data_IF_441720030350
#
_entry.id   IF_441720030350
#
_cell.length_a   1.000
_cell.length_b   1.000
_cell.length_c   1.000
_cell.angle_alpha   90.00
_cell.angle_beta   90.00
_cell.angle_gamma   90.00
#
_symmetry.space_group_name_H-M   'P 1'
#
loop_
_entity.id
_entity.type
_entity.pdbx_description
1 polymer ?
#
# COMPACT_ATOMS: atom_id res chain seq x y z
N UNK A 1 -0.77 75.65 -14.16
CA UNK A 1 -2.07 75.96 -12.85
C UNK A 1 -1.01 74.42 -12.10
N UNK A 2 -0.40 75.15 -10.87
CA UNK A 2 0.36 73.52 -10.43
C UNK A 2 -0.30 73.07 -9.13
N UNK A 3 -0.74 72.06 -9.19
CA UNK A 3 -1.27 70.28 -8.42
C UNK A 3 -0.65 70.32 -7.56
N UNK A 4 -1.45 70.63 -6.36
CA UNK A 4 -0.76 70.36 -4.89
C UNK A 4 -0.23 69.00 -4.27
N UNK A 5 0.90 69.86 -3.89
CA UNK A 5 2.12 68.54 -3.40
C UNK A 5 1.82 68.43 -1.82
N UNK A 6 1.14 67.03 -1.76
CA UNK A 6 1.15 66.39 0.10
C UNK A 6 2.51 66.28 0.20
N UNK A 7 2.98 66.75 1.14
CA UNK A 7 4.19 66.44 2.28
C UNK A 7 3.68 65.09 2.89
N UNK A 8 4.77 64.29 2.95
CA UNK A 8 4.68 62.63 3.09
C UNK A 8 4.54 63.42 5.42
N UNK A 9 3.92 62.04 5.51
CA UNK A 9 3.83 62.16 6.99
C UNK A 9 4.89 61.89 7.58
N UNK A 10 5.91 61.47 7.43
CA UNK A 10 6.96 61.57 8.13
C UNK A 10 7.95 62.32 7.22
N UNK A 11 8.03 63.64 7.67
CA UNK A 11 8.89 64.72 7.98
C UNK A 11 9.68 65.15 8.94
N UNK A 12 10.83 64.82 8.81
CA UNK A 12 11.64 65.58 10.29
C UNK A 12 12.16 64.79 11.70
N UNK A 13 13.43 63.93 11.19
CA UNK A 13 14.45 63.89 12.46
C UNK A 13 14.32 62.70 13.54
N UNK A 14 12.95 62.16 13.67
CA UNK A 14 12.91 61.11 14.63
C UNK A 14 12.24 59.83 14.30
N UNK A 15 13.35 59.04 14.60
CA UNK A 15 13.10 57.17 14.37
C UNK A 15 11.61 57.14 14.74
N UNK A 16 10.78 56.41 14.02
CA UNK A 16 9.49 56.00 14.65
C UNK A 16 10.44 54.96 15.67
N UNK A 17 10.05 54.91 17.04
CA UNK A 17 10.58 53.94 18.05
C UNK A 17 9.14 53.31 18.00
N UNK A 18 8.84 52.25 16.80
CA UNK A 18 7.46 51.53 17.99
C UNK A 18 8.62 50.20 18.57
N UNK A 19 8.06 49.76 19.77
CA UNK A 19 8.30 49.43 20.50
C UNK A 19 7.39 47.83 20.54
N UNK A 20 8.64 46.74 19.36
CA UNK A 20 8.05 45.58 19.26
C UNK A 20 7.69 44.40 20.05
N UNK A 21 7.35 43.90 20.19
CA UNK A 21 7.22 42.59 21.47
C UNK A 21 8.53 41.31 20.95
N UNK A 22 9.45 41.50 22.13
CA UNK A 22 10.29 40.10 22.08
C UNK A 22 10.37 38.95 21.37
N UNK A 23 9.54 38.51 21.12
CA UNK A 23 9.36 37.30 21.25
C UNK A 23 9.26 37.01 19.46
N UNK A 24 10.14 37.69 18.39
CA UNK A 24 10.41 37.88 17.24
C UNK A 24 11.87 38.46 16.85
N UNK A 25 12.37 37.54 15.78
CA UNK A 25 13.46 38.05 15.55
C UNK A 25 13.38 39.28 14.76
N UNK A 26 14.53 40.31 15.13
CA UNK A 26 14.56 41.26 14.96
C UNK A 26 15.95 41.27 13.00
N UNK A 27 15.21 41.41 11.91
CA UNK A 27 15.57 41.40 10.23
C UNK A 27 16.54 42.67 10.50
N UNK A 28 17.89 43.05 9.59
CA UNK A 28 18.39 44.36 9.20
C UNK A 28 17.42 44.81 8.47
N UNK A 29 17.33 45.95 8.42
CA UNK A 29 16.63 46.72 7.01
C UNK A 29 17.43 47.01 5.81
N UNK A 30 17.22 46.16 4.87
CA UNK A 30 17.55 46.03 3.41
C UNK A 30 17.93 47.06 2.41
N UNK A 31 16.95 48.66 3.14
CA UNK A 31 16.90 49.29 2.29
C UNK A 31 17.42 50.72 2.83
N UNK A 32 18.39 50.95 3.76
CA UNK A 32 19.15 52.08 3.97
C UNK A 32 20.06 52.28 3.04
N UNK A 33 19.79 53.78 1.76
CA UNK A 33 20.87 53.85 1.05
C UNK A 33 21.94 54.85 2.06
N UNK A 34 22.26 54.24 2.24
CA UNK A 34 24.04 55.02 3.22
C UNK A 34 24.79 55.64 1.99
N UNK A 35 24.36 56.76 1.27
CA UNK A 35 25.40 57.77 0.36
C UNK A 35 26.77 58.08 1.69
N UNK A 36 27.95 58.02 1.04
CA UNK A 36 29.12 58.31 1.06
C UNK A 36 30.38 57.28 1.68
N UNK A 37 31.40 57.65 1.40
CA UNK A 37 32.39 56.76 0.33
C UNK A 37 33.06 55.45 1.27
N UNK A 38 33.23 54.77 0.15
CA UNK A 38 34.84 53.75 0.44
C UNK A 38 35.86 54.56 0.71
N UNK A 39 36.60 54.68 1.99
CA UNK A 39 37.92 54.47 1.89
C UNK A 39 38.54 53.14 3.16
N UNK A 40 40.07 52.22 2.29
CA UNK A 40 40.52 51.57 2.77
C UNK A 40 39.84 50.59 2.61
N UNK A 41 39.96 49.92 1.46
CA UNK A 41 40.17 48.58 1.42
C UNK A 41 41.16 47.97 2.90
N UNK A 42 40.16 47.64 3.61
CA UNK A 42 40.93 46.14 4.30
C UNK A 42 40.67 44.75 3.85
N UNK A 43 41.21 43.87 3.22
CA UNK A 43 41.35 42.63 2.33
C UNK A 43 40.73 41.77 4.12
N UNK A 44 39.55 42.05 4.32
CA UNK A 44 38.97 40.69 5.03
C UNK A 44 38.63 39.85 4.07
N UNK A 45 39.63 38.68 4.76
CA UNK A 45 39.38 37.43 4.04
C UNK A 45 38.23 36.97 4.63
N UNK A 46 36.93 36.93 4.07
CA UNK A 46 35.82 36.52 4.93
C UNK A 46 35.89 35.23 4.96
N UNK A 47 36.09 34.27 6.07
CA UNK A 47 35.85 33.32 6.82
C UNK A 47 34.76 32.80 5.86
N UNK A 48 34.64 31.99 4.88
CA UNK A 48 33.48 31.22 4.51
C UNK A 48 32.54 30.71 5.20
N UNK A 49 31.18 31.19 4.87
CA UNK A 49 30.39 30.41 6.27
C UNK A 49 30.29 29.18 6.18
N UNK A 50 30.75 28.41 7.32
CA UNK A 50 30.23 26.74 7.57
C UNK A 50 28.71 26.50 6.53
N UNK A 51 28.24 27.19 6.48
CA UNK A 51 26.88 26.60 6.15
C UNK A 51 26.64 26.71 4.62
N UNK A 52 27.41 26.99 3.96
CA UNK A 52 27.81 27.52 2.32
C UNK A 52 29.33 26.45 1.91
N UNK A 53 29.79 26.03 2.76
CA UNK A 53 30.84 24.72 2.56
C UNK A 53 30.27 23.20 2.65
N UNK A 54 29.56 23.35 4.18
CA UNK A 54 28.22 22.16 3.76
C UNK A 54 27.32 22.48 2.41
N UNK A 55 26.94 23.28 2.32
CA UNK A 55 26.14 23.09 1.18
C UNK A 55 26.65 22.91 -0.14
N UNK A 56 27.60 22.66 -0.48
CA UNK A 56 29.24 22.85 -1.48
C UNK A 56 29.34 21.66 -1.47
N UNK A 57 29.61 21.12 -0.01
CA UNK A 57 30.00 19.37 -0.04
C UNK A 57 28.88 18.43 -0.26
N UNK A 58 28.08 18.97 -0.12
CA UNK A 58 26.44 18.35 -0.36
C UNK A 58 25.91 18.23 -1.67
N UNK A 59 26.34 19.92 -2.15
CA UNK A 59 26.08 19.23 -3.99
C UNK A 59 27.26 18.20 -4.44
N UNK A 60 28.57 18.56 -4.26
CA UNK A 60 29.54 17.33 -4.91
C UNK A 60 28.94 16.07 -4.29
N UNK A 61 28.62 15.57 -3.29
CA UNK A 61 28.02 14.51 -2.91
C UNK A 61 26.82 14.01 -3.80
N UNK A 62 26.17 14.76 -4.03
CA UNK A 62 24.87 14.73 -5.03
C UNK A 62 25.65 14.54 -6.29
N UNK A 63 26.15 15.37 -6.76
CA UNK A 63 27.05 14.93 -8.07
C UNK A 63 27.59 14.09 -8.33
N UNK A 64 28.41 13.73 -7.29
CA UNK A 64 29.12 12.26 -7.63
C UNK A 64 27.71 10.88 -7.24
N UNK A 65 27.01 10.82 -6.98
CA UNK A 65 26.19 9.80 -6.72
C UNK A 65 25.24 9.50 -8.35
N UNK A 66 25.10 11.07 -8.74
CA UNK A 66 24.41 11.29 -9.99
C UNK A 66 25.08 10.02 -11.00
N UNK A 67 26.66 10.93 -11.48
CA UNK A 67 27.32 10.13 -11.55
C UNK A 67 27.90 8.76 -11.81
N UNK A 68 27.71 8.05 -10.77
CA UNK A 68 27.75 6.86 -10.34
C UNK A 68 26.26 6.21 -10.91
N UNK A 69 24.97 7.12 -10.09
CA UNK A 69 24.04 6.10 -11.05
C UNK A 69 23.92 5.96 -12.46
N UNK A 70 24.55 7.39 -13.04
CA UNK A 70 24.32 7.08 -14.77
C UNK A 70 25.40 6.13 -14.90
N UNK A 71 26.48 5.85 -14.55
CA UNK A 71 27.37 4.83 -15.19
C UNK A 71 26.90 3.59 -14.98
N UNK A 72 25.90 2.94 -13.68
CA UNK A 72 25.30 1.79 -13.53
C UNK A 72 23.96 1.61 -14.49
N UNK A 73 23.20 2.69 -14.89
CA UNK A 73 22.37 2.75 -15.85
C UNK A 73 22.97 2.82 -17.28
N UNK A 74 23.91 3.05 -17.95
CA UNK A 74 24.54 3.07 -18.91
C UNK A 74 25.24 1.94 -19.16
N UNK A 75 25.57 1.21 -17.92
CA UNK A 75 26.27 -0.40 -17.76
C UNK A 75 25.39 -1.29 -18.00
N UNK A 76 23.87 -1.26 -17.47
CA UNK A 76 23.19 -2.18 -18.01
C UNK A 76 22.29 -2.06 -19.01
N UNK A 77 22.20 -0.74 -19.60
CA UNK A 77 22.06 -0.11 -21.02
C UNK A 77 22.83 -1.18 -22.61
N UNK A 78 24.13 -1.36 -21.75
CA UNK A 78 24.79 -1.53 -22.66
C UNK A 78 24.53 -3.64 -22.92
N UNK A 79 24.08 -3.59 -21.66
CA UNK A 79 24.03 -5.14 -21.32
C UNK A 79 22.74 -5.70 -22.03
N UNK A 80 21.67 -4.90 -22.11
CA UNK A 80 20.48 -4.58 -22.68
C UNK A 80 20.82 -4.86 -24.17
N UNK A 81 21.72 -3.91 -24.86
CA UNK A 81 22.27 -4.06 -26.20
C UNK A 81 22.97 -5.13 -26.64
N UNK A 82 23.32 -5.48 -26.37
CA UNK A 82 24.32 -6.51 -26.86
C UNK A 82 23.51 -8.23 -27.42
N UNK A 83 22.89 -8.29 -28.34
CA UNK A 83 22.79 -9.57 -28.90
C UNK A 83 23.56 -10.25 -29.27
N UNK A 84 23.21 -12.02 -28.88
CA UNK A 84 23.86 -12.80 -29.04
C UNK A 84 25.44 -13.25 -27.98
N UNK A 85 24.74 -13.72 -26.57
CA UNK A 85 25.69 -14.77 -26.61
C UNK A 85 24.76 -16.33 -26.33
N UNK A 86 24.37 -17.33 -26.71
CA UNK A 86 23.76 -18.14 -26.71
C UNK A 86 24.06 -19.09 -25.39
N UNK A 87 22.88 -18.73 -24.60
CA UNK A 87 22.56 -19.99 -23.21
C UNK A 87 21.60 -20.83 -23.40
N UNK A 88 22.76 -21.98 -23.54
CA UNK A 88 22.53 -23.55 -23.95
C UNK A 88 20.88 -23.67 -22.77
N UNK A 89 19.89 -24.10 -23.39
CA UNK A 89 18.67 -24.19 -22.58
C UNK A 89 18.63 -25.71 -22.02
N UNK A 90 19.65 -26.50 -21.79
CA UNK A 90 20.00 -27.73 -21.51
C UNK A 90 19.86 -28.32 -20.00
N UNK A 91 20.77 -27.45 -19.34
CA UNK A 91 21.01 -27.77 -17.76
C UNK A 91 19.66 -27.34 -17.01
N UNK A 92 18.82 -27.10 -16.89
CA UNK A 92 17.80 -26.17 -15.96
C UNK A 92 17.31 -27.63 -15.52
N UNK A 93 16.76 -28.42 -15.80
CA UNK A 93 16.33 -29.85 -15.60
C UNK A 93 16.87 -31.07 -15.44
N UNK A 94 17.80 -30.66 -13.92
CA UNK A 94 17.86 -32.06 -12.97
C UNK A 94 18.35 -30.99 -11.49
N UNK A 95 17.07 -30.74 -10.55
CA UNK A 95 17.62 -31.39 -9.18
C UNK A 95 16.35 -30.00 -8.68
N UNK A 96 15.31 -31.02 -8.47
CA UNK A 96 14.56 -30.85 -7.20
C UNK A 96 13.14 -31.72 -7.38
N UNK A 97 13.18 -33.18 -6.64
CA UNK A 97 12.02 -33.76 -6.16
C UNK A 97 11.55 -33.30 -4.91
N UNK A 98 10.22 -33.33 -4.19
CA UNK A 98 9.61 -32.46 -4.01
C UNK A 98 10.07 -32.50 -2.54
N UNK A 99 10.04 -31.48 -2.26
CA UNK A 99 10.87 -30.35 -1.06
C UNK A 99 9.67 -29.63 -0.42
N UNK A 100 8.98 -30.24 0.58
CA UNK A 100 7.88 -29.84 1.47
C UNK A 100 7.90 -28.11 1.82
N UNK A 101 7.03 -26.99 1.75
CA UNK A 101 7.24 -26.09 2.10
C UNK A 101 8.69 -25.56 2.54
N UNK A 102 9.53 -24.35 1.53
CA UNK A 102 10.37 -23.86 2.59
C UNK A 102 10.11 -22.92 3.33
N UNK A 103 9.78 -22.56 4.24
CA UNK A 103 9.45 -21.75 5.11
C UNK A 103 10.12 -20.70 5.64
N UNK A 104 10.85 -19.77 4.04
CA UNK A 104 11.50 -18.52 4.26
C UNK A 104 10.70 -17.67 3.49
N UNK A 105 9.55 -17.58 4.53
CA UNK A 105 8.42 -16.36 4.92
C UNK A 105 9.28 -15.02 4.77
N UNK A 106 9.36 -14.19 4.18
CA UNK A 106 9.97 -12.47 4.21
C UNK A 106 9.43 -12.33 5.99
N UNK A 107 10.14 -11.82 6.59
CA UNK A 107 9.88 -10.98 8.00
C UNK A 107 8.64 -9.53 7.64
N UNK A 108 7.97 -9.60 8.61
CA UNK A 108 6.80 -8.44 7.95
C UNK A 108 7.22 -7.21 8.28
N UNK A 109 8.66 -6.87 8.70
CA UNK A 109 9.20 -5.66 8.33
C UNK A 109 10.39 -5.72 6.85
N UNK A 110 10.86 -6.64 6.65
CA UNK A 110 11.12 -6.76 5.49
C UNK A 110 10.15 -6.74 4.57
N UNK A 111 9.00 -6.93 4.49
CA UNK A 111 7.69 -6.45 3.52
C UNK A 111 7.36 -5.27 3.75
N UNK A 112 7.12 -4.55 4.66
CA UNK A 112 6.37 -3.12 5.55
C UNK A 112 7.62 -2.03 4.71
N UNK A 113 8.78 -2.35 5.07
CA UNK A 113 9.79 -1.20 5.67
C UNK A 113 9.47 -1.19 7.19
N UNK A 114 10.81 -0.22 7.99
CA UNK A 114 11.26 -0.08 9.26
C UNK A 114 10.55 1.15 9.71
N UNK A 115 9.56 1.55 9.20
CA UNK A 115 8.98 2.89 9.78
C UNK A 115 7.78 2.93 10.32
N UNK A 116 7.00 1.44 10.78
CA UNK A 116 5.66 1.50 10.76
C UNK A 116 5.62 0.78 11.86
N UNK A 117 6.41 1.35 13.05
CA UNK A 117 6.48 1.20 14.31
C UNK A 117 6.32 -0.63 15.05
N UNK A 118 5.96 -0.70 16.18
CA UNK A 118 5.43 -2.09 16.75
C UNK A 118 4.90 -2.93 15.94
N UNK A 119 3.27 -2.10 16.04
CA UNK A 119 2.33 -2.66 15.97
C UNK A 119 1.70 -1.95 14.72
N UNK A 120 1.39 -2.89 13.60
CA UNK A 120 1.40 -2.41 12.28
C UNK A 120 -0.18 -2.07 12.05
N UNK A 121 -1.18 -1.05 12.22
CA UNK A 121 -2.39 -0.99 12.18
C UNK A 121 -3.03 -1.22 11.06
N UNK A 122 -4.03 -2.14 10.82
CA UNK A 122 -4.79 -1.71 9.48
C UNK A 122 -6.27 -1.34 10.23
N UNK A 123 -6.86 -0.46 9.26
CA UNK A 123 -8.29 -0.17 9.65
C UNK A 123 -9.36 -0.30 8.37
N UNK A 124 -9.84 -1.10 8.51
CA UNK A 124 -11.13 -1.45 7.45
C UNK A 124 -12.38 -0.77 7.57
N UNK A 125 -13.21 0.24 6.22
CA UNK A 125 -14.06 0.33 6.66
C UNK A 125 -15.30 -0.37 5.72
N UNK A 126 -16.07 -0.83 6.12
CA UNK A 126 -17.20 -1.98 5.02
C UNK A 126 -18.39 -1.52 5.13
N UNK A 127 -19.13 -2.05 4.16
CA UNK A 127 -20.09 -1.57 4.31
C UNK A 127 -21.28 -2.90 4.44
N UNK A 128 -22.25 -3.83 5.59
CA UNK A 128 -22.70 -4.33 6.34
C UNK A 128 -23.75 -5.03 5.13
N UNK A 129 -24.67 -4.21 4.46
CA UNK A 129 -24.80 -4.93 3.67
C UNK A 129 -24.14 -5.49 2.38
N UNK A 130 -23.07 -5.14 1.82
CA UNK A 130 -22.03 -5.99 1.47
C UNK A 130 -20.50 -6.15 1.78
N UNK A 131 -20.29 -7.20 2.95
CA UNK A 131 -19.87 -7.80 3.47
C UNK A 131 -18.97 -8.14 3.01
N UNK A 132 -17.47 -7.52 2.50
CA UNK A 132 -15.92 -8.38 2.28
C UNK A 132 -15.60 -9.29 2.21
N UNK A 133 -16.24 -10.91 1.82
CA UNK A 133 -15.77 -11.88 2.08
C UNK A 133 -14.31 -12.30 2.07
N UNK A 134 -13.72 -11.73 1.54
CA UNK A 134 -12.18 -11.84 0.49
C UNK A 134 -11.51 -11.30 1.57
N UNK A 135 -11.51 -10.50 2.42
CA UNK A 135 -10.87 -9.92 3.69
C UNK A 135 -11.22 -10.51 4.74
N UNK A 136 -12.27 -10.68 5.11
CA UNK A 136 -12.56 -12.02 5.85
C UNK A 136 -11.79 -13.31 5.96
N UNK A 137 -11.86 -14.05 4.94
CA UNK A 137 -11.32 -14.85 5.38
C UNK A 137 -9.81 -14.91 4.79
N UNK A 138 -9.09 -13.54 4.27
CA UNK A 138 -7.46 -13.14 4.55
C UNK A 138 -7.19 -12.75 5.98
N UNK A 139 -8.25 -12.20 7.07
CA UNK A 139 -8.03 -12.00 8.32
C UNK A 139 -7.57 -13.31 9.07
N UNK A 140 -8.69 -14.55 8.77
CA UNK A 140 -7.94 -15.58 8.86
C UNK A 140 -6.88 -16.51 8.38
N UNK A 141 -6.39 -16.36 7.38
CA UNK A 141 -5.20 -16.47 7.02
C UNK A 141 -4.33 -15.91 7.60
N UNK A 142 -4.33 -14.59 8.00
CA UNK A 142 -3.35 -13.55 8.87
C UNK A 142 -2.89 -14.14 9.92
N UNK A 143 -4.33 -14.72 10.62
CA UNK A 143 -4.47 -15.11 12.10
C UNK A 143 -3.52 -16.35 12.38
N UNK A 144 -3.44 -17.40 11.40
CA UNK A 144 -2.80 -18.80 11.31
C UNK A 144 -1.14 -18.27 11.23
N UNK A 145 -0.69 -16.94 10.74
CA UNK A 145 0.57 -16.45 10.76
C UNK A 145 1.14 -15.52 11.96
N UNK A 146 0.52 -14.96 12.06
CA UNK A 146 1.01 -13.80 12.90
C UNK A 146 -0.25 -13.60 14.48
N UNK A 147 0.40 -12.80 15.29
CA UNK A 147 -0.36 -12.78 16.54
C UNK A 147 -1.02 -11.23 15.89
N UNK A 148 -2.59 -11.33 15.15
CA UNK A 148 -3.42 -10.48 15.12
C UNK A 148 -4.26 -9.84 16.48
N UNK A 149 -4.28 -8.45 16.16
CA UNK A 149 -5.44 -7.92 17.38
C UNK A 149 -6.26 -7.35 16.51
N UNK A 150 -7.46 -8.71 17.08
CA UNK A 150 -8.68 -8.55 15.77
C UNK A 150 -9.79 -7.65 16.56
N UNK A 151 -10.46 -6.42 15.75
CA UNK A 151 -10.97 -5.50 16.44
C UNK A 151 -12.14 -5.08 15.77
N UNK A 152 -13.77 -5.16 15.67
CA UNK A 152 -15.14 -4.99 15.39
C UNK A 152 -15.48 -3.63 15.69
N UNK A 153 -16.19 -2.72 15.42
CA UNK A 153 -16.78 -1.45 16.09
C UNK A 153 -17.79 -0.65 14.50
N UNK A 154 -18.96 -0.52 14.71
CA UNK A 154 -19.96 0.01 14.21
C UNK A 154 -20.02 1.57 13.95
N UNK A 155 -19.81 2.18 12.80
CA UNK A 155 -19.81 3.68 12.63
C UNK A 155 -21.39 4.45 12.89
N UNK A 156 -21.79 5.48 13.43
CA UNK A 156 -23.02 5.68 13.73
C UNK A 156 -23.75 6.21 12.48
N UNK A 157 -22.97 5.77 11.63
CA UNK A 157 -23.97 6.49 9.96
C UNK A 157 -25.03 4.36 9.60
N UNK A 158 -24.58 3.69 10.63
CA UNK A 158 -25.46 2.48 10.45
C UNK A 158 -25.75 2.08 11.69
N UNK A 159 -27.25 1.75 11.43
CA UNK A 159 -27.50 1.26 13.04
C UNK A 159 -27.74 0.22 13.40
N UNK A 160 -27.95 -0.95 12.05
CA UNK A 160 -28.29 -2.11 12.51
C UNK A 160 -27.48 -3.13 11.51
N UNK A 161 -26.43 -3.59 12.64
CA UNK A 161 -25.60 -4.59 11.99
C UNK A 161 -26.24 -5.77 12.70
N UNK A 162 -26.01 -6.82 11.35
CA UNK A 162 -26.12 -8.29 11.79
C UNK A 162 -25.33 -9.26 12.99
N UNK A 163 -25.63 -9.43 13.74
CA UNK A 163 -24.72 -10.14 15.28
C UNK A 163 -23.63 -10.95 14.74
N UNK A 164 -23.86 -11.72 13.53
CA UNK A 164 -22.87 -12.70 12.73
C UNK A 164 -21.57 -11.75 12.76
N UNK A 165 -21.83 -10.32 12.12
CA UNK A 165 -20.78 -9.62 11.49
C UNK A 165 -20.24 -8.68 12.29
N UNK A 166 -21.06 -8.28 13.34
CA UNK A 166 -20.61 -8.22 14.71
C UNK A 166 -19.68 -8.80 15.66
N UNK A 167 -19.86 -9.88 15.25
CA UNK A 167 -18.88 -11.41 16.21
C UNK A 167 -17.94 -11.79 14.91
N UNK A 168 -18.06 -11.27 13.93
CA UNK A 168 -16.96 -12.18 12.57
C UNK A 168 -15.63 -12.15 13.30
N UNK A 169 -14.69 -11.73 14.45
CA UNK A 169 -13.73 -12.21 14.60
C UNK A 169 -13.69 -12.94 16.03
N UNK A 170 -14.69 -12.93 16.31
CA UNK A 170 -15.16 -14.20 17.25
C UNK A 170 -15.31 -13.04 18.64
N UNK A 171 -15.10 -14.03 20.05
CA UNK A 171 -15.52 -13.01 21.30
C UNK A 171 -14.05 -12.15 21.55
N UNK A 172 -14.19 -11.26 21.77
CA UNK A 172 -12.69 -10.41 22.53
C UNK A 172 -12.06 -10.82 24.00
N UNK A 173 -10.98 -11.94 23.62
CA UNK A 173 -10.08 -12.29 24.49
C UNK A 173 -8.77 -11.89 24.58
N UNK A 174 -9.20 -10.24 24.69
CA UNK A 174 -7.92 -9.56 24.92
C UNK A 174 -7.47 -9.53 26.26
N UNK A 175 -6.55 -10.86 26.69
CA UNK A 175 -6.07 -11.09 27.77
C UNK A 175 -4.42 -10.30 27.54
N UNK A 176 -3.86 -10.08 26.41
CA UNK A 176 -2.39 -9.92 26.30
C UNK A 176 -2.27 -8.14 26.15
N UNK A 177 -1.07 -7.50 26.22
CA UNK A 177 -1.12 -6.49 26.20
C UNK A 177 -0.86 -6.40 24.68
N UNK A 178 -1.40 -4.91 24.48
CA UNK A 178 -1.11 -4.82 22.99
C UNK A 178 0.80 -4.71 22.15
N UNK A 179 1.44 -4.57 22.42
CA UNK A 179 3.11 -4.49 22.06
C UNK A 179 3.49 -6.32 21.59
N UNK A 180 2.33 -7.04 22.28
CA UNK A 180 2.90 -8.52 21.67
C UNK A 180 2.01 -8.36 20.36
N UNK A 181 1.06 -7.98 19.93
CA UNK A 181 1.30 -8.19 18.61
C UNK A 181 1.71 -7.75 17.57
N UNK A 182 1.58 -8.52 16.47
CA UNK A 182 2.21 -7.98 15.36
C UNK A 182 1.46 -7.53 14.60
N UNK A 183 0.17 -7.70 13.96
CA UNK A 183 -0.95 -6.44 13.50
C UNK A 183 -1.87 -6.47 14.15
N UNK A 184 -2.34 -4.94 13.77
CA UNK A 184 -3.75 -4.72 14.52
C UNK A 184 -4.49 -4.82 13.54
N UNK A 185 -6.15 -5.18 13.33
CA UNK A 185 -6.94 -5.75 12.76
C UNK A 185 -8.06 -4.70 12.94
N UNK A 186 -8.29 -4.01 12.39
CA UNK A 186 -10.05 -2.90 13.08
C UNK A 186 -10.76 -3.47 11.82
N UNK A 187 -11.85 -3.68 12.15
CA UNK A 187 -12.99 -3.51 11.18
C UNK A 187 -14.37 -2.69 11.58
N UNK A 188 -14.46 -1.76 11.09
CA UNK A 188 -15.40 -0.93 11.00
C UNK A 188 -16.16 -0.70 10.25
N UNK A 189 -17.67 -0.99 10.52
CA UNK A 189 -18.95 -1.24 9.63
C UNK A 189 -19.39 0.16 9.36
N UNK A 190 -19.37 0.35 8.46
CA UNK A 190 -20.15 1.90 7.83
C UNK A 190 -20.49 1.99 6.88
N UNK A 191 -21.52 2.79 6.16
CA UNK A 191 -22.30 3.32 4.96
C UNK A 191 -21.15 3.61 4.09
N UNK A 192 -20.04 3.13 3.38
CA UNK A 192 -19.60 3.70 2.72
C UNK A 192 -19.85 2.96 1.17
N UNK A 193 -19.38 3.60 0.06
CA UNK A 193 -19.99 3.25 -1.27
C UNK A 193 -18.72 2.23 -1.80
N UNK A 194 -17.33 2.15 -1.50
CA UNK A 194 -16.58 1.59 -1.37
C UNK A 194 -15.74 0.66 -0.30
N UNK A 195 -15.17 -0.35 -0.14
CA UNK A 195 -14.72 -0.80 1.08
C UNK A 195 -13.40 0.06 0.80
N UNK A 196 -12.84 1.05 2.08
CA UNK A 196 -11.57 1.56 2.67
C UNK A 196 -10.39 0.41 2.96
N UNK A 197 -9.64 1.13 3.23
CA UNK A 197 -8.91 0.61 4.12
C UNK A 197 -7.70 2.05 4.70
N UNK A 198 -7.53 2.14 5.68
CA UNK A 198 -5.83 3.01 6.03
C UNK A 198 -5.41 2.19 6.53
N UNK A 199 -3.79 2.25 6.39
CA UNK A 199 -2.86 1.74 6.63
C UNK A 199 -2.04 2.50 7.53
N UNK A 200 -1.72 2.76 8.98
CA UNK A 200 -0.76 3.87 9.70
C UNK A 200 -1.45 5.16 9.68
N UNK A 201 -2.54 5.53 10.17
CA UNK A 201 -3.79 6.44 10.07
C UNK A 201 -2.73 7.79 9.68
N UNK A 202 -2.15 8.25 10.45
CA UNK A 202 -1.36 9.68 10.19
C UNK A 202 -0.69 9.62 8.95
N UNK A 203 -0.36 8.63 7.82
CA UNK A 203 0.56 8.71 6.68
C UNK A 203 -0.05 8.55 5.43
N UNK A 204 -0.83 7.81 5.40
CA UNK A 204 -1.54 7.28 4.27
C UNK A 204 -2.66 8.07 3.35
N UNK A 205 -2.88 7.89 1.87
CA UNK A 205 -3.87 8.12 1.53
C UNK A 205 -4.93 6.77 1.86
N UNK A 206 -6.63 6.97 1.77
CA UNK A 206 -6.83 5.26 1.71
C UNK A 206 -7.08 4.93 0.69
N UNK A 207 -6.78 3.47 0.82
CA UNK A 207 -6.93 2.08 -0.25
C UNK A 207 -8.23 2.29 -0.17
N UNK A 208 -9.20 2.44 -1.68
CA UNK A 208 -10.37 1.80 -2.13
C UNK A 208 -10.26 0.55 -3.12
N UNK A 209 -11.41 -0.06 -3.10
CA UNK A 209 -11.89 -1.21 -3.50
C UNK A 209 -11.07 -2.64 -2.99
N UNK A 210 -12.33 -3.33 -2.52
CA UNK A 210 -11.86 -4.99 -1.90
C UNK A 210 -10.90 -5.76 -2.29
N UNK A 211 -10.48 -5.88 -3.84
CA UNK A 211 -9.86 -6.40 -4.62
C UNK A 211 -8.07 -5.08 -4.32
N UNK A 212 -7.94 -4.58 -3.99
CA UNK A 212 -6.61 -3.12 -3.54
C UNK A 212 -6.17 -4.19 -2.41
N UNK A 213 -7.40 -3.97 -1.38
CA UNK A 213 -7.25 -4.39 0.24
C UNK A 213 -6.79 -5.74 0.37
N UNK A 214 -7.43 -6.47 -0.55
CA UNK A 214 -6.85 -8.12 -0.58
C UNK A 214 -5.36 -8.72 -0.72
N UNK A 215 -5.06 -7.50 -2.30
CA UNK A 215 -3.64 -8.01 -2.40
C UNK A 215 -2.83 -7.61 -1.40
N UNK A 216 -2.93 -6.14 -1.20
CA UNK A 216 -2.07 -5.74 0.22
C UNK A 216 -1.83 -6.21 1.44
N UNK A 217 -3.00 -7.32 2.27
CA UNK A 217 -3.01 -8.17 3.24
C UNK A 217 -2.37 -9.47 2.81
N UNK A 218 -2.18 -9.78 1.14
CA UNK A 218 -1.89 -10.84 0.97
C UNK A 218 -0.52 -11.13 0.50
N UNK A 219 -0.18 -9.78 0.11
CA UNK A 219 1.21 -9.40 0.45
C UNK A 219 2.17 -9.74 1.20
N UNK A 220 1.71 -9.76 2.38
CA UNK A 220 2.15 -9.64 3.76
C UNK A 220 2.80 -10.70 3.96
N UNK A 221 2.08 -11.70 3.32
CA UNK A 221 2.35 -13.08 3.79
C UNK A 221 4.11 -13.62 2.47
N UNK A 222 4.66 -12.48 1.88
CA UNK A 222 5.88 -12.62 1.51
C UNK A 222 6.52 -13.51 0.38
N UNK A 223 5.21 -13.91 -0.29
CA UNK A 223 5.53 -14.77 -1.35
C UNK A 223 5.70 -14.01 -2.57
N UNK A 224 6.92 -14.01 -3.37
CA UNK A 224 7.71 -13.72 -4.70
C UNK A 224 7.45 -14.56 -5.53
N UNK A 225 6.67 -13.93 -6.67
CA UNK A 225 6.39 -14.11 -8.22
C UNK A 225 7.47 -13.37 -9.02
N UNK A 226 7.35 -14.31 -10.37
CA UNK A 226 8.22 -13.27 -11.19
C UNK A 226 7.12 -12.21 -12.01
N UNK A 227 7.49 -11.91 -12.55
CA UNK A 227 6.42 -10.66 -13.12
C UNK A 227 5.13 -10.92 -13.75
N UNK A 228 5.30 -12.08 -14.91
CA UNK A 228 4.46 -12.51 -15.30
C UNK A 228 3.88 -13.01 -14.16
N UNK A 229 3.83 -13.66 -13.17
CA UNK A 229 2.69 -14.58 -12.72
C UNK A 229 2.43 -13.44 -11.69
N UNK A 230 3.19 -12.40 -10.83
CA UNK A 230 2.52 -11.11 -10.11
C UNK A 230 0.97 -10.53 -11.06
N UNK A 231 1.36 -9.99 -12.23
CA UNK A 231 0.71 -9.53 -13.16
C UNK A 231 -0.98 -10.65 -13.49
N UNK A 232 -0.06 -11.80 -14.18
CA UNK A 232 -1.57 -12.73 -13.62
C UNK A 232 -2.44 -12.98 -12.70
N UNK A 233 -2.25 -12.90 -11.35
CA UNK A 233 -2.77 -12.92 -10.13
C UNK A 233 -3.34 -11.44 -10.17
N UNK A 234 -2.69 -10.44 -10.61
CA UNK A 234 -3.76 -9.38 -10.40
C UNK A 234 -4.48 -9.15 -11.42
N UNK A 235 -4.57 -9.83 -12.55
CA UNK A 235 -5.52 -10.09 -13.69
C UNK A 235 -6.57 -10.77 -13.05
N UNK A 236 -6.55 -11.50 -12.47
CA UNK A 236 -7.93 -12.04 -11.62
C UNK A 236 -8.02 -11.80 -11.04
N UNK A 237 -7.66 -11.13 -9.89
CA UNK A 237 -8.69 -10.31 -8.95
C UNK A 237 -9.17 -9.37 -9.61
N UNK A 238 -8.47 -8.36 -10.53
CA UNK A 238 -10.02 -7.63 -11.34
C UNK A 238 -10.87 -8.39 -12.08
N UNK A 239 -10.45 -9.55 -12.74
CA UNK A 239 -11.82 -10.11 -13.31
C UNK A 239 -12.79 -10.21 -11.98
N UNK A 240 -12.58 -10.69 -11.14
CA UNK A 240 -13.19 -11.15 -9.82
C UNK A 240 -14.06 -9.78 -9.35
N UNK A 241 -13.34 -8.60 -9.47
CA UNK A 241 -13.88 -7.47 -8.81
C UNK A 241 -14.81 -6.83 -10.13
N UNK A 242 -14.51 -6.53 -11.38
CA UNK A 242 -14.94 -6.09 -12.30
C UNK A 242 -15.82 -7.06 -12.97
N UNK A 243 -15.42 -7.71 -13.31
CA UNK A 243 -16.58 -8.89 -14.31
C UNK A 243 -17.59 -9.74 -13.82
N UNK A 244 -17.09 -10.57 -12.53
CA UNK A 244 -17.81 -11.22 -11.92
C UNK A 244 -19.06 -10.72 -10.90
N UNK A 245 -18.13 -9.79 -10.23
CA UNK A 245 -19.27 -8.92 -9.13
C UNK A 245 -20.40 -8.09 -9.98
N UNK A 246 -19.73 -7.36 -10.66
CA UNK A 246 -20.02 -6.22 -11.55
C UNK A 246 -21.12 -6.57 -13.06
N UNK A 247 -20.27 -7.47 -13.59
CA UNK A 247 -20.59 -7.51 -14.91
C UNK A 247 -21.89 -8.43 -15.08
N UNK A 248 -22.08 -8.84 -16.08
CA UNK A 248 -23.30 -9.47 -17.25
C UNK A 248 -23.05 -11.14 -17.07
N UNK A 249 -24.15 -11.21 -17.31
CA UNK A 249 -24.10 -13.06 -17.34
C UNK A 249 -23.14 -13.46 -18.79
N UNK A 250 -22.96 -12.67 -19.68
CA UNK A 250 -21.93 -12.94 -20.67
C UNK A 250 -20.26 -12.83 -19.82
N UNK A 251 -20.08 -11.96 -19.52
CA UNK A 251 -19.14 -11.43 -18.77
C UNK A 251 -18.72 -12.61 -17.87
N UNK A 252 -19.83 -12.78 -16.68
CA UNK A 252 -19.68 -14.22 -15.78
C UNK A 252 -19.15 -15.51 -16.51
N UNK A 253 -19.72 -15.90 -17.85
CA UNK A 253 -19.97 -16.68 -18.21
C UNK A 253 -18.16 -17.38 -19.20
N UNK A 254 -17.34 -16.17 -19.50
CA UNK A 254 -16.44 -16.43 -19.94
C UNK A 254 -15.71 -16.17 -18.91
N UNK A 255 -15.58 -15.60 -18.10
CA UNK A 255 -14.58 -15.68 -16.88
C UNK A 255 -14.99 -16.77 -16.39
N UNK A 256 -15.75 -17.57 -16.20
CA UNK A 256 -15.78 -19.01 -15.95
C UNK A 256 -15.04 -19.91 -16.68
N UNK A 257 -15.30 -19.54 -18.26
CA UNK A 257 -14.48 -20.39 -19.09
C UNK A 257 -13.05 -20.24 -18.84
N UNK A 258 -12.97 -19.07 -18.85
CA UNK A 258 -11.29 -19.07 -18.68
C UNK A 258 -10.67 -19.62 -17.34
N UNK A 259 -11.50 -19.39 -15.73
CA UNK A 259 -11.23 -20.67 -15.16
C UNK A 259 -11.25 -21.95 -15.67
N UNK A 260 -11.79 -22.01 -15.90
CA UNK A 260 -11.90 -23.80 -16.28
C UNK A 260 -11.08 -24.21 -16.94
N UNK A 261 -10.44 -23.77 -17.85
CA UNK A 261 -8.92 -23.73 -18.74
C UNK A 261 -8.14 -23.25 -17.63
N UNK A 262 -7.84 -22.32 -16.88
CA UNK A 262 -6.65 -22.73 -16.11
C UNK A 262 -6.29 -23.59 -14.97
N UNK A 263 -7.51 -23.54 -14.66
CA UNK A 263 -7.67 -25.02 -13.54
C UNK A 263 -7.82 -26.13 -13.82
N UNK A 264 -7.59 -26.42 -15.45
CA UNK A 264 -7.59 -28.00 -16.35
C UNK A 264 -6.05 -27.91 -16.23
N UNK A 265 -5.10 -27.15 -15.73
CA UNK A 265 -3.58 -27.37 -15.72
C UNK A 265 -3.14 -27.09 -15.13
N UNK A 266 -3.53 -26.48 -13.57
CA UNK A 266 -2.95 -26.23 -12.73
C UNK A 266 -4.05 -26.41 -11.29
N UNK A 267 -3.81 -27.02 -10.13
CA UNK A 267 -4.59 -26.73 -9.22
C UNK A 267 -5.21 -25.64 -8.39
N UNK A 268 -4.23 -24.66 -8.59
CA UNK A 268 -5.08 -22.94 -8.33
C UNK A 268 -4.49 -22.37 -9.43
N UNK A 269 -5.70 -21.27 -9.39
CA UNK A 269 -5.90 -20.17 -10.67
C UNK A 269 -4.67 -20.04 -11.34
N UNK A 270 -3.14 -19.60 -9.83
CA UNK A 270 -2.29 -18.93 -11.20
C UNK A 270 -0.98 -20.50 -10.70
N UNK A 271 -0.59 -21.41 -10.77
CA UNK A 271 0.26 -22.35 -10.60
C UNK A 271 -0.35 -23.07 -9.36
N UNK A 272 0.39 -23.99 -8.94
CA UNK A 272 1.25 -24.59 -7.60
C UNK A 272 0.39 -24.71 -6.36
N UNK A 273 0.09 -22.91 -6.29
CA UNK A 273 -0.16 -22.45 -4.61
C UNK A 273 -1.18 -21.62 -4.65
N UNK A 274 -2.02 -21.23 -3.64
CA UNK A 274 -2.63 -20.81 -3.04
C UNK A 274 -2.42 -19.40 -3.28
N UNK A 275 -2.86 -18.22 -3.94
CA UNK A 275 -2.35 -16.92 -4.44
C UNK A 275 -3.83 -16.17 -4.14
N UNK A 276 -3.60 -14.71 -3.68
CA UNK A 276 -5.15 -13.82 -3.19
C UNK A 276 -6.04 -13.75 -4.93
N UNK A 277 -5.48 -14.46 -5.93
CA UNK A 277 -6.51 -14.11 -6.87
C UNK A 277 -7.77 -15.73 -6.55
N UNK A 278 -6.85 -16.75 -5.89
CA UNK A 278 -8.20 -17.96 -5.44
C UNK A 278 -9.10 -17.41 -4.47
N UNK A 279 -8.62 -16.30 -3.18
CA UNK A 279 -9.14 -16.24 -2.29
C UNK A 279 -10.02 -14.94 -2.96
N UNK A 280 -9.95 -13.98 -3.74
CA UNK A 280 -10.66 -13.25 -4.35
C UNK A 280 -12.10 -13.84 -5.17
N UNK A 281 -11.67 -14.47 -6.37
CA UNK A 281 -12.82 -14.77 -6.97
C UNK A 281 -13.36 -16.10 -6.35
N UNK A 282 -12.89 -16.53 -5.13
CA UNK A 282 -13.48 -17.79 -4.76
C UNK A 282 -15.03 -16.74 -3.82
N UNK A 283 -14.52 -15.78 -3.28
CA UNK A 283 -15.36 -14.60 -2.24
C UNK A 283 -16.51 -14.14 -3.53
N UNK A 284 -15.76 -13.69 -4.37
CA UNK A 284 -16.98 -13.20 -5.31
C UNK A 284 -17.94 -14.40 -5.94
N UNK A 285 -17.46 -15.03 -6.52
CA UNK A 285 -18.58 -16.24 -6.65
C UNK A 285 -19.56 -16.68 -5.42
N UNK A 286 -18.93 -16.35 -4.64
CA UNK A 286 -19.92 -17.16 -3.24
C UNK A 286 -21.19 -16.51 -2.85
N UNK A 287 -20.53 -14.85 -3.30
CA UNK A 287 -21.24 -13.68 -2.57
C UNK A 287 -22.35 -13.08 -4.33
N UNK A 288 -21.98 -13.85 -5.26
CA UNK A 288 -23.01 -13.64 -6.39
C UNK A 288 -23.61 -14.38 -6.71
N UNK A 289 -24.46 -15.18 -5.40
CA UNK A 289 -25.56 -15.93 -5.27
C UNK A 289 -25.53 -16.52 -6.54
N UNK A 290 -25.43 -17.59 -6.85
CA UNK A 290 -25.76 -19.10 -8.05
C UNK A 290 -25.68 -18.13 -9.53
N UNK A 291 -24.49 -17.93 -9.69
CA UNK A 291 -24.95 -17.55 -11.24
C UNK A 291 -25.77 -18.94 -12.04
N UNK A 292 -26.75 -18.10 -12.83
CA UNK A 292 -27.76 -18.75 -13.69
C UNK A 292 -27.06 -19.58 -14.49
N UNK A 293 -25.28 -19.38 -14.67
CA UNK A 293 -24.60 -20.48 -15.62
C UNK A 293 -24.12 -21.26 -15.06
N UNK A 294 -24.05 -22.69 -15.44
CA UNK A 294 -23.83 -24.25 -14.88
C UNK A 294 -22.15 -23.91 -14.68
N UNK A 295 -21.76 -24.04 -13.34
CA UNK A 295 -20.27 -24.18 -12.83
C UNK A 295 -19.54 -24.92 -13.33
N UNK A 296 -18.23 -24.95 -14.49
CA UNK A 296 -17.78 -25.82 -14.70
C UNK A 296 -16.94 -26.51 -14.19
N UNK A 297 -16.76 -27.95 -14.64
CA UNK A 297 -16.34 -29.03 -13.66
C UNK A 297 -14.72 -28.64 -12.89
N UNK A 298 -14.16 -28.11 -13.47
CA UNK A 298 -12.59 -27.83 -12.85
C UNK A 298 -12.96 -26.23 -11.63
N UNK A 299 -13.80 -25.96 -11.83
CA UNK A 299 -14.26 -24.69 -11.12
C UNK A 299 -15.11 -25.47 -9.74
N UNK A 300 -15.85 -26.54 -10.20
CA UNK A 300 -16.37 -26.61 -9.14
C UNK A 300 -15.31 -27.68 -7.91
N UNK A 301 -14.43 -28.32 -8.90
CA UNK A 301 -13.22 -28.80 -8.19
C UNK A 301 -12.85 -27.80 -7.53
N UNK A 302 -12.07 -27.20 -8.06
CA UNK A 302 -11.74 -25.60 -7.09
C UNK A 302 -12.37 -25.07 -6.24
N UNK A 303 -13.86 -24.96 -5.99
CA UNK A 303 -14.33 -24.21 -5.42
C UNK A 303 -14.78 -25.40 -3.58
N UNK A 304 -14.52 -26.26 -4.45
CA UNK A 304 -14.47 -27.48 -3.09
C UNK A 304 -13.15 -27.61 -2.15
N UNK A 305 -12.14 -27.47 -2.81
CA UNK A 305 -10.66 -27.49 -2.53
C UNK A 305 -10.45 -25.79 -1.63
N UNK A 306 -11.07 -25.22 -1.83
CA UNK A 306 -10.95 -23.87 -1.15
C UNK A 306 -11.78 -23.96 0.46
N UNK A 307 -13.13 -24.68 -0.07
CA UNK A 307 -14.02 -24.76 1.12
C UNK A 307 -13.26 -25.79 1.88
N UNK A 308 -12.48 -26.62 1.53
CA UNK A 308 -11.93 -27.30 2.63
C UNK A 308 -10.60 -26.65 3.16
N UNK A 309 -10.61 -25.74 3.40
CA UNK A 309 -9.27 -24.94 3.84
C UNK A 309 -10.33 -23.90 4.70
N UNK A 310 -9.60 -24.17 6.50
CA UNK A 310 -10.67 -23.84 7.49
C UNK A 310 -10.87 -22.23 7.32
N UNK A 311 -9.56 -21.27 6.84
CA UNK A 311 -10.22 -19.95 6.73
C UNK A 311 -11.27 -19.47 5.77
N UNK A 312 -10.88 -20.26 4.45
CA UNK A 312 -12.53 -19.96 3.56
C UNK A 312 -13.74 -20.33 4.40
N UNK A 313 -14.21 -21.67 4.89
CA UNK A 313 -15.51 -22.41 4.87
C UNK A 313 -15.48 -21.89 6.58
N UNK A 314 -14.97 -21.11 7.06
CA UNK A 314 -15.06 -20.62 8.59
C UNK A 314 -15.67 -19.19 8.29
N UNK A 315 -14.96 -18.14 7.37
CA UNK A 315 -15.45 -17.18 7.03
C UNK A 315 -16.93 -16.58 6.46
N UNK A 316 -17.15 -18.00 5.22
CA UNK A 316 -18.24 -18.03 4.89
C UNK A 316 -19.64 -18.52 5.85
N UNK A 317 -19.23 -19.23 6.74
CA UNK A 317 -20.27 -19.26 7.56
C UNK A 317 -21.30 -18.25 8.21
N UNK A 318 -20.01 -17.07 8.54
CA UNK A 318 -20.27 -15.91 9.10
C UNK A 318 -21.46 -14.65 7.92
N UNK A 319 -22.03 -15.38 6.54
CA UNK A 319 -22.28 -14.34 5.82
C UNK A 319 -23.86 -15.37 5.99
N UNK A 320 -24.02 -16.48 6.43
CA UNK A 320 -25.09 -17.69 6.82
C UNK A 320 -25.79 -16.84 8.04
#
# INVERSE_FOLDING_TARGET
>A
MPMYQVKPYHGGGTSLHVELPTCMYRLPNVHGKSSSPAQNAVHVQGESDPSLHALESRQDHILKRLYELKAAVDGLSKMIQTPDADLDVTNIIQADEPAALPTSTLDLNSVLGKDYGALKDIVINADPASPPLSLLVLHQLLCDRYKVLSTVHTHSAVRNVPENLLRCFGERTNKQPRHEYQLGFTLIWKNVPKTQMKFSVQRMCPIEGEGNIARFLFSLFGQKHDAVHSTLIDSWVDAAAFQLKEGSSKEKVSVLSSMNSALGNSPWLVGGELTVADVVLWSALRQTGGCSVPVPANVQRWLRACENLAPFSTALKLLQ
#
